data_IF_224268074115
#
_entry.id   IF_224268074115
#
_cell.length_a   1.000
_cell.length_b   1.000
_cell.length_c   1.000
_cell.angle_alpha   90.00
_cell.angle_beta   90.00
_cell.angle_gamma   90.00
#
_symmetry.space_group_name_H-M   'P 1'
#
loop_
_entity.id
_entity.type
_entity.pdbx_description
1 polymer ?
#
# COMPACT_ATOMS: atom_id res chain seq x y z
N UNK A 1 25.50 -13.74 -1.69
CA UNK A 1 23.76 -14.48 -1.43
C UNK A 1 23.22 -14.19 -0.55
N UNK A 2 23.34 -14.45 0.79
CA UNK A 2 22.64 -14.19 2.56
C UNK A 2 22.22 -12.61 1.95
N UNK A 3 23.01 -12.10 2.26
CA UNK A 3 22.76 -10.42 2.15
C UNK A 3 21.62 -10.10 0.86
N UNK A 4 21.04 -10.92 -0.06
CA UNK A 4 20.16 -10.73 -1.31
C UNK A 4 19.14 -11.23 -0.74
N UNK A 5 19.44 -12.37 0.19
CA UNK A 5 18.11 -13.17 0.10
C UNK A 5 17.56 -12.06 1.74
N UNK A 6 18.66 -12.08 2.33
CA UNK A 6 17.87 -11.21 3.44
C UNK A 6 17.20 -9.79 3.06
N UNK A 7 17.69 -9.04 2.36
CA UNK A 7 16.94 -7.88 1.63
C UNK A 7 15.81 -8.19 0.73
N UNK A 8 15.52 -9.07 0.38
CA UNK A 8 14.68 -9.40 -0.45
C UNK A 8 13.53 -10.34 0.48
N UNK A 9 13.60 -10.35 1.60
CA UNK A 9 12.98 -11.04 2.47
C UNK A 9 11.58 -9.89 2.88
N UNK A 10 11.98 -8.68 2.26
CA UNK A 10 10.72 -7.86 2.50
C UNK A 10 10.45 -7.36 1.23
N UNK A 11 9.36 -6.49 0.82
CA UNK A 11 9.04 -5.78 -0.66
C UNK A 11 10.30 -4.75 -0.95
N UNK A 12 10.55 -5.04 -1.77
CA UNK A 12 11.92 -4.21 -2.66
C UNK A 12 11.39 -3.81 -3.92
N UNK A 13 11.31 -2.67 -3.69
CA UNK A 13 10.94 -2.02 -5.04
C UNK A 13 11.94 -0.86 -5.49
N UNK A 14 13.29 -0.29 -5.09
CA UNK A 14 14.33 0.31 -5.37
C UNK A 14 15.14 -0.20 -6.18
N UNK A 15 15.48 0.17 -7.49
CA UNK A 15 16.37 -0.09 -7.85
C UNK A 15 16.13 -1.90 -9.00
N UNK A 16 17.05 -1.90 -9.69
CA UNK A 16 16.84 -3.47 -10.25
C UNK A 16 16.79 -4.51 -9.34
N UNK A 17 16.11 -5.43 -9.80
CA UNK A 17 15.60 -7.21 -9.14
C UNK A 17 17.44 -7.37 -9.22
N UNK A 18 18.07 -7.80 -8.59
CA UNK A 18 18.70 -8.94 -9.02
C UNK A 18 18.64 -10.19 -7.99
N UNK A 19 17.83 -10.56 -7.15
CA UNK A 19 16.96 -11.66 -6.30
C UNK A 19 17.29 -13.21 -7.61
N UNK A 20 17.11 -12.59 -8.72
CA UNK A 20 16.85 -13.90 -9.49
C UNK A 20 18.30 -14.72 -9.96
N UNK A 21 19.14 -14.02 -9.97
CA UNK A 21 20.85 -14.45 -9.81
C UNK A 21 21.09 -15.62 -8.54
N UNK A 22 19.97 -15.14 -7.50
CA UNK A 22 20.11 -16.42 -6.25
C UNK A 22 19.23 -17.09 -6.06
N UNK A 23 18.08 -17.27 -6.98
CA UNK A 23 17.39 -18.05 -6.93
C UNK A 23 17.19 -18.82 -7.95
N UNK A 24 17.73 -18.73 -9.39
CA UNK A 24 17.40 -19.49 -10.33
C UNK A 24 18.70 -19.49 -10.85
N UNK A 25 18.73 -21.14 -11.37
CA UNK A 25 19.95 -21.45 -11.99
C UNK A 25 19.98 -21.64 -13.65
N UNK A 26 18.98 -21.54 -14.36
CA UNK A 26 18.70 -21.33 -15.33
C UNK A 26 18.81 -19.85 -16.25
N UNK A 27 19.02 -19.47 -17.01
CA UNK A 27 19.78 -18.04 -17.50
C UNK A 27 18.52 -16.94 -18.29
N UNK A 28 17.60 -18.50 -18.67
CA UNK A 28 16.03 -17.86 -19.19
C UNK A 28 15.16 -17.19 -18.29
N UNK A 29 15.03 -18.20 -17.03
CA UNK A 29 14.43 -17.53 -15.65
C UNK A 29 14.72 -16.58 -15.30
N UNK A 30 16.22 -16.36 -15.05
CA UNK A 30 17.41 -15.31 -14.61
C UNK A 30 16.82 -14.18 -15.15
N UNK A 31 17.03 -13.94 -16.86
CA UNK A 31 16.39 -12.77 -17.44
C UNK A 31 14.88 -12.33 -17.42
N UNK A 32 14.11 -13.74 -17.47
CA UNK A 32 12.87 -12.82 -16.97
C UNK A 32 12.49 -12.74 -15.52
N UNK A 33 12.86 -12.94 -14.96
CA UNK A 33 12.59 -12.69 -13.42
C UNK A 33 13.06 -10.97 -13.21
N UNK A 34 14.70 -10.88 -13.73
CA UNK A 34 15.39 -9.72 -13.85
C UNK A 34 14.48 -8.69 -14.80
N UNK A 35 13.80 -8.61 -15.32
CA UNK A 35 12.61 -7.78 -16.43
C UNK A 35 12.11 -7.11 -14.85
N UNK A 36 11.10 -7.88 -14.40
CA UNK A 36 10.13 -7.68 -13.28
C UNK A 36 10.78 -6.65 -12.30
N UNK A 37 10.09 -5.39 -12.29
CA UNK A 37 10.63 -4.02 -11.99
C UNK A 37 11.91 -3.25 -12.28
N UNK A 38 11.95 -3.33 -13.67
CA UNK A 38 12.81 -2.71 -14.82
C UNK A 38 13.05 -1.53 -15.21
N UNK A 39 11.57 -1.41 -15.29
CA UNK A 39 10.16 0.00 -15.49
C UNK A 39 11.47 -0.34 -17.14
N UNK A 40 11.08 -1.32 -18.10
CA UNK A 40 11.93 -0.86 -19.58
C UNK A 40 13.38 -0.50 -19.61
N UNK A 41 13.76 -0.79 -18.61
CA UNK A 41 15.34 -0.56 -18.55
C UNK A 41 16.06 -1.23 -19.21
N UNK A 42 15.72 -2.59 -19.17
CA UNK A 42 16.40 -3.58 -19.75
C UNK A 42 15.72 -4.28 -21.12
N UNK A 43 14.78 -3.71 -21.32
CA UNK A 43 14.24 -4.18 -22.25
C UNK A 43 12.33 -4.17 -22.86
N UNK A 44 12.13 -4.51 -23.94
CA UNK A 44 10.77 -4.13 -24.49
C UNK A 44 10.03 -5.64 -23.93
N UNK A 45 9.33 -5.57 -23.14
CA UNK A 45 8.40 -6.77 -22.86
C UNK A 45 7.08 -6.60 -24.02
N UNK A 46 7.07 -7.86 -24.53
CA UNK A 46 5.92 -7.63 -25.80
C UNK A 46 4.82 -8.88 -25.97
N UNK A 47 5.06 -9.54 -24.77
CA UNK A 47 3.96 -10.65 -24.24
C UNK A 47 4.48 -10.67 -22.39
N UNK A 48 3.47 -10.88 -22.17
CA UNK A 48 3.51 -11.83 -20.44
C UNK A 48 2.56 -12.68 -20.13
N UNK A 49 2.68 -13.88 -19.71
CA UNK A 49 1.77 -14.64 -19.05
C UNK A 49 1.75 -14.51 -17.40
N UNK A 50 0.94 -14.00 -17.33
CA UNK A 50 0.45 -13.56 -15.86
C UNK A 50 -0.28 -14.63 -14.96
N UNK A 51 0.75 -15.19 -13.11
CA UNK A 51 -0.57 -15.78 -12.36
C UNK A 51 -1.45 -14.50 -12.10
N UNK A 52 -3.49 -15.15 -11.81
CA UNK A 52 -4.09 -14.68 -11.76
C UNK A 52 -4.09 -14.78 -9.99
N UNK A 53 -4.22 -13.39 -9.28
CA UNK A 53 -5.33 -13.41 -7.88
C UNK A 53 -6.21 -14.06 -8.15
N UNK A 54 -6.52 -14.42 -6.55
CA UNK A 54 -8.04 -14.80 -6.26
C UNK A 54 -9.09 -13.21 -5.94
N UNK A 55 -9.50 -13.31 -6.45
CA UNK A 55 -10.57 -11.96 -6.20
C UNK A 55 -12.14 -12.26 -5.30
N UNK A 56 -11.61 -11.47 -4.11
CA UNK A 56 -12.68 -12.01 -3.46
C UNK A 56 -14.47 -10.68 -3.36
N UNK A 57 -15.39 -11.71 -3.16
CA UNK A 57 -16.55 -11.24 -2.87
C UNK A 57 -17.05 -10.18 -2.11
N UNK A 58 -16.56 -10.11 -1.05
CA UNK A 58 -17.02 -8.97 0.23
C UNK A 58 -15.24 -8.07 0.18
N UNK A 59 -15.30 -6.63 0.63
CA UNK A 59 -14.37 -5.97 0.67
C UNK A 59 -14.74 -4.79 1.64
N UNK A 60 -14.09 -4.63 2.56
CA UNK A 60 -14.25 -3.29 3.60
C UNK A 60 -12.82 -2.13 3.74
N UNK A 61 -13.30 -1.55 3.41
CA UNK A 61 -12.17 0.09 3.78
C UNK A 61 -12.55 1.11 4.75
N UNK A 62 -11.13 1.49 5.34
CA UNK A 62 -11.42 2.75 6.04
C UNK A 62 -10.43 3.69 5.96
N UNK A 63 -10.74 4.50 6.35
CA UNK A 63 -10.04 6.14 6.29
C UNK A 63 -10.07 6.53 7.78
N UNK A 64 -8.80 6.17 8.44
CA UNK A 64 -8.43 6.45 10.15
C UNK A 64 -7.28 7.39 9.61
N UNK A 65 -8.00 8.75 10.93
CA UNK A 65 -6.65 9.81 10.66
C UNK A 65 -5.91 9.75 12.36
N UNK A 66 -4.49 10.12 12.00
CA UNK A 66 -4.02 10.34 12.99
C UNK A 66 -3.34 11.69 13.19
N UNK A 67 -3.33 11.99 14.45
CA UNK A 67 -2.95 13.89 14.67
C UNK A 67 -0.45 13.10 14.83
N UNK A 68 -0.26 12.16 14.91
CA UNK A 68 1.24 12.05 14.63
C UNK A 68 1.31 10.98 13.68
N UNK A 69 2.07 11.08 12.84
CA UNK A 69 2.81 9.65 11.80
C UNK A 69 3.48 8.71 12.78
N UNK A 70 4.03 9.31 14.22
CA UNK A 70 4.65 8.01 14.54
C UNK A 70 3.69 7.59 15.35
N UNK A 71 2.27 7.59 15.48
CA UNK A 71 1.40 6.90 16.05
C UNK A 71 0.44 6.13 14.92
N UNK A 72 0.55 6.43 13.60
CA UNK A 72 0.20 6.14 12.94
C UNK A 72 1.05 4.57 12.00
N UNK A 73 2.59 4.99 12.45
CA UNK A 73 3.17 3.94 12.14
C UNK A 73 3.40 2.97 13.11
N UNK A 74 3.06 3.43 14.23
CA UNK A 74 3.11 1.69 16.10
C UNK A 74 1.51 1.43 15.02
N UNK A 75 0.45 1.65 14.98
CA UNK A 75 -0.56 1.31 14.25
C UNK A 75 -0.38 0.27 13.46
N UNK A 76 0.35 0.76 12.11
CA UNK A 76 0.59 -0.22 10.78
C UNK A 76 1.62 -1.28 11.85
N UNK A 77 2.28 -1.41 12.57
CA UNK A 77 2.88 -2.59 12.84
C UNK A 77 2.34 -3.34 13.55
N UNK A 78 1.34 -2.82 15.05
CA UNK A 78 0.32 -3.82 15.24
C UNK A 78 -0.74 -4.62 14.32
N UNK A 79 -1.36 -3.45 13.51
CA UNK A 79 -2.04 -4.14 12.48
C UNK A 79 -1.26 -5.27 11.92
N UNK A 80 -0.20 -5.37 11.29
CA UNK A 80 0.91 -6.19 10.44
C UNK A 80 1.29 -7.52 11.46
N UNK A 81 1.03 -7.55 12.50
CA UNK A 81 1.33 -8.93 13.28
C UNK A 81 -0.02 -9.14 13.83
N UNK A 82 -1.25 -8.92 14.11
CA UNK A 82 -2.42 -8.91 14.94
C UNK A 82 -3.80 -8.71 13.63
N UNK A 83 -3.95 -8.56 12.69
CA UNK A 83 -5.28 -8.32 12.10
C UNK A 83 -4.90 -8.41 10.69
N UNK A 84 -6.15 -9.18 9.92
CA UNK A 84 -6.03 -9.16 8.72
C UNK A 84 -6.28 -8.54 7.76
N UNK A 85 -5.31 -7.75 7.36
CA UNK A 85 -5.14 -6.42 7.00
C UNK A 85 -4.97 -6.76 5.40
N UNK A 86 -5.53 -6.54 4.53
CA UNK A 86 -5.51 -6.82 3.13
C UNK A 86 -3.82 -6.24 2.45
N UNK A 87 -4.70 -4.95 2.86
CA UNK A 87 -3.77 -3.42 2.01
C UNK A 87 -3.88 -2.59 3.21
N UNK A 88 -2.77 -1.93 3.46
CA UNK A 88 -2.65 -0.28 4.41
C UNK A 88 -1.61 0.65 3.50
N UNK A 89 -2.15 1.60 3.44
CA UNK A 89 -1.54 2.73 3.05
C UNK A 89 -1.31 4.10 3.45
N UNK A 90 -0.33 4.29 3.86
CA UNK A 90 0.31 5.68 4.58
C UNK A 90 0.05 6.86 3.67
N UNK A 91 -0.57 7.67 4.29
CA UNK A 91 -0.79 9.43 3.66
C UNK A 91 -0.35 10.24 4.56
N UNK A 92 0.44 10.86 4.37
CA UNK A 92 1.39 11.89 5.07
C UNK A 92 0.65 13.28 4.82
N UNK A 93 0.72 13.97 5.99
CA UNK A 93 -0.24 15.34 5.90
C UNK A 93 0.46 15.86 4.45
N UNK A 94 1.70 16.47 3.93
CA UNK A 94 1.45 16.61 2.89
C UNK A 94 1.02 16.04 1.22
N UNK A 95 0.84 14.31 1.31
CA UNK A 95 -0.08 13.99 0.45
C UNK A 95 -1.58 14.28 0.81
N UNK A 96 -2.10 14.65 1.62
CA UNK A 96 -3.71 15.12 1.84
C UNK A 96 -3.68 16.26 1.76
N UNK A 97 -2.75 17.11 1.85
CA UNK A 97 -2.68 18.45 1.62
C UNK A 97 -2.89 18.68 0.00
N UNK A 98 -2.05 17.75 -0.96
CA UNK A 98 -1.75 17.82 -2.20
C UNK A 98 -3.04 18.05 -2.80
N UNK A 99 -3.85 16.93 -2.47
CA UNK A 99 -5.51 16.64 -2.88
C UNK A 99 -6.97 17.16 -2.52
N UNK A 100 -6.67 17.96 -1.60
CA UNK A 100 -7.04 18.97 -0.53
C UNK A 100 -8.52 18.41 0.28
N UNK A 101 -7.40 17.50 0.95
CA UNK A 101 -8.30 16.84 1.56
C UNK A 101 -8.56 17.28 3.06
N UNK A 102 -9.52 17.70 2.92
CA UNK A 102 -10.19 19.15 4.33
C UNK A 102 -10.30 18.34 5.66
N UNK A 103 -10.61 17.06 5.23
CA UNK A 103 -10.84 16.49 6.66
C UNK A 103 -9.29 16.18 7.50
N UNK A 104 -8.55 15.46 6.56
CA UNK A 104 -7.24 15.19 6.61
C UNK A 104 -6.34 16.46 7.25
N UNK A 105 -6.83 18.02 7.06
CA UNK A 105 -5.91 18.92 7.10
C UNK A 105 -4.73 19.10 8.77
N UNK A 106 -3.64 18.47 8.09
CA UNK A 106 -2.70 18.52 9.22
C UNK A 106 -2.58 17.42 10.03
N UNK A 107 -3.24 16.36 9.08
CA UNK A 107 -3.02 15.32 10.01
C UNK A 107 -2.68 13.78 8.67
N UNK A 108 -2.51 12.60 9.39
CA UNK A 108 -1.83 11.46 8.41
C UNK A 108 -2.60 10.70 8.63
N UNK A 109 -3.15 10.13 7.63
CA UNK A 109 -4.03 8.85 7.84
C UNK A 109 -3.65 7.37 7.12
N UNK A 110 -4.66 6.82 7.38
CA UNK A 110 -4.11 5.25 6.88
C UNK A 110 -5.20 4.63 6.28
N UNK A 111 -5.26 4.48 4.91
CA UNK A 111 -6.41 3.59 4.25
C UNK A 111 -6.02 2.59 4.41
N UNK A 112 -7.18 1.64 4.66
CA UNK A 112 -6.75 0.24 5.24
C UNK A 112 -8.14 -0.57 4.38
N UNK A 113 -7.61 -1.80 3.87
CA UNK A 113 -8.54 -2.88 2.91
C UNK A 113 -8.25 -3.80 3.77
N UNK A 114 -9.73 -4.15 3.92
CA UNK A 114 -9.96 -6.23 4.04
C UNK A 114 -10.61 -7.13 3.15
N UNK A 115 -10.29 -8.21 2.84
CA UNK A 115 -11.31 -8.67 1.67
C UNK A 115 -11.62 -10.42 2.88
N UNK A 116 -12.34 -11.08 1.76
CA UNK A 116 -13.14 -12.31 2.66
C UNK A 116 -14.35 -12.72 1.20
N UNK A 117 -14.21 -14.08 1.56
CA UNK A 117 -15.10 -15.10 0.64
C UNK A 117 -16.39 -14.70 0.98
N UNK A 118 -17.19 -14.62 2.29
CA UNK A 118 -18.15 -14.41 3.22
C UNK A 118 -18.39 -13.30 3.73
N UNK A 119 -19.66 -12.67 3.85
CA UNK A 119 -19.89 -11.79 4.77
C UNK A 119 -19.49 -12.01 6.14
N UNK A 120 -19.60 -13.01 6.87
CA UNK A 120 -19.25 -13.21 8.43
C UNK A 120 -17.58 -13.25 8.22
N UNK A 121 -17.05 -14.02 7.23
CA UNK A 121 -15.28 -13.89 7.31
C UNK A 121 -15.03 -12.42 7.30
N UNK A 122 -15.58 -11.33 6.13
CA UNK A 122 -15.29 -10.02 6.29
C UNK A 122 -15.52 -9.16 7.95
N UNK A 123 -16.88 -9.12 8.65
CA UNK A 123 -16.85 -8.81 9.81
C UNK A 123 -16.36 -9.53 10.75
N UNK A 124 -15.43 -10.11 10.74
CA UNK A 124 -14.54 -11.11 11.71
C UNK A 124 -12.95 -10.95 11.52
N UNK A 125 -13.11 -10.33 10.26
CA UNK A 125 -12.06 -9.24 10.17
C UNK A 125 -12.00 -7.87 10.52
N UNK A 126 -13.33 -7.28 10.08
CA UNK A 126 -12.91 -5.58 10.65
C UNK A 126 -12.92 -5.76 11.82
N UNK A 127 -13.93 -6.52 12.52
CA UNK A 127 -13.55 -6.21 14.00
C UNK A 127 -12.22 -7.11 14.65
N UNK A 128 -11.44 -7.88 14.44
CA UNK A 128 -10.05 -7.84 14.54
C UNK A 128 -8.82 -6.93 14.47
N UNK A 129 -9.19 -5.79 12.83
CA UNK A 129 -8.89 -4.51 12.69
C UNK A 129 -9.49 -3.63 13.92
N UNK A 130 -10.51 -3.55 14.59
CA UNK A 130 -10.98 -2.72 15.25
C UNK A 130 -10.31 -2.61 16.40
N UNK A 131 -10.09 -4.13 16.74
CA UNK A 131 -9.63 -4.31 18.66
C UNK A 131 -8.07 -3.74 18.45
N UNK A 132 -7.20 -3.91 17.12
CA UNK A 132 -6.05 -3.26 17.30
C UNK A 132 -5.74 -2.27 16.98
N UNK A 133 -7.14 -1.37 16.19
CA UNK A 133 -6.74 -0.02 16.04
C UNK A 133 -7.77 0.78 17.48
N UNK A 134 -8.42 0.16 18.09
CA UNK A 134 -8.90 0.84 19.00
C UNK A 134 -7.92 0.95 20.37
N UNK A 135 -6.77 0.52 20.27
CA UNK A 135 -5.49 0.78 21.30
C UNK A 135 -4.70 2.07 20.88
N UNK A 136 -4.65 2.73 19.90
CA UNK A 136 -4.33 4.04 19.65
C UNK A 136 -5.68 5.15 19.41
N UNK A 137 -4.81 6.57 19.64
CA UNK A 137 -5.79 7.17 19.32
C UNK A 137 -5.87 8.10 18.33
N UNK A 138 -7.18 8.28 17.66
CA UNK A 138 -7.29 8.37 16.52
C UNK A 138 -7.95 9.90 16.52
N UNK A 139 -7.88 10.69 15.38
CA UNK A 139 -8.29 12.21 14.97
C UNK A 139 -9.91 12.34 15.43
N UNK A 140 -10.52 10.76 14.45
CA UNK A 140 -11.96 10.67 14.23
C UNK A 140 -12.31 9.02 14.42
N UNK A 141 -13.49 8.77 14.70
CA UNK A 141 -13.82 7.53 14.85
C UNK A 141 -13.60 6.44 13.78
N UNK A 142 -13.23 5.18 14.23
CA UNK A 142 -13.03 4.14 13.29
C UNK A 142 -14.10 3.95 12.91
N UNK A 143 -14.13 4.01 11.05
CA UNK A 143 -15.49 3.22 10.73
C UNK A 143 -14.74 2.99 9.01
N UNK A 144 -15.23 1.36 9.05
CA UNK A 144 -15.29 0.50 8.18
C UNK A 144 -16.40 0.57 7.19
N UNK A 145 -16.28 1.08 5.95
CA UNK A 145 -17.74 0.81 4.85
C UNK A 145 -17.47 -0.16 3.86
N UNK A 146 -18.57 -0.71 3.52
CA UNK A 146 -18.50 -1.55 2.24
C UNK A 146 -19.42 -1.04 1.41
N UNK A 147 -19.71 0.28 1.44
CA UNK A 147 -20.26 1.09 0.20
C UNK A 147 -19.39 1.45 -0.75
N UNK A 148 -19.68 0.60 -2.48
CA UNK A 148 -18.67 0.97 -3.10
C UNK A 148 -18.31 2.22 -3.44
N UNK A 149 -18.99 3.27 -3.23
CA UNK A 149 -19.16 5.13 -3.67
C UNK A 149 -17.99 5.01 -2.58
N UNK A 150 -18.09 5.26 -1.41
CA UNK A 150 -17.63 5.63 -0.49
C UNK A 150 -16.24 4.88 -0.35
N UNK A 151 -15.44 3.78 -0.56
CA UNK A 151 -14.48 3.21 -0.56
C UNK A 151 -14.29 3.40 -1.71
N UNK A 152 -14.60 3.86 -3.11
CA UNK A 152 -14.05 4.07 -4.08
C UNK A 152 -13.37 5.71 -3.99
N UNK A 153 -14.38 6.31 -3.42
CA UNK A 153 -13.82 7.80 -3.06
C UNK A 153 -12.35 8.19 -2.08
N UNK A 154 -12.20 6.96 -1.23
CA UNK A 154 -11.30 6.60 -0.57
C UNK A 154 -10.02 6.33 -1.29
N UNK A 155 -9.99 5.54 -2.25
CA UNK A 155 -9.23 4.78 -3.32
C UNK A 155 -9.05 5.74 -3.94
N UNK A 156 -9.32 6.93 -4.78
CA UNK A 156 -9.85 7.74 -5.64
C UNK A 156 -8.77 9.21 -5.23
N UNK A 157 -8.82 9.04 -4.21
CA UNK A 157 -8.15 10.44 -3.13
C UNK A 157 -6.69 9.60 -3.48
N UNK A 158 -6.52 8.50 -2.84
CA UNK A 158 -4.98 8.11 -2.68
C UNK A 158 -4.96 7.82 -4.50
N UNK A 159 -5.41 7.36 -5.30
CA UNK A 159 -4.72 7.58 -6.56
C UNK A 159 -4.50 8.91 -7.44
N UNK A 160 -5.47 10.22 -6.78
CA UNK A 160 -4.91 11.36 -7.18
C UNK A 160 -3.50 11.92 -6.47
N UNK A 161 -3.04 11.28 -5.46
CA UNK A 161 -1.70 12.19 -4.68
C UNK A 161 -0.85 12.35 -5.74
N UNK A 162 -0.50 10.61 -6.58
CA UNK A 162 0.72 11.18 -7.02
C UNK A 162 0.75 11.99 -8.36
N UNK A 163 -0.07 12.19 -8.98
CA UNK A 163 -0.26 13.57 -10.44
C UNK A 163 -0.11 14.81 -9.17
N UNK A 164 -1.17 15.03 -8.39
CA UNK A 164 -0.98 15.90 -7.74
C UNK A 164 0.16 16.34 -7.05
N UNK A 165 0.74 16.14 -6.40
CA UNK A 165 2.28 16.46 -5.80
C UNK A 165 3.54 16.54 -7.07
N UNK A 166 3.18 15.78 -8.03
CA UNK A 166 3.96 16.29 -9.70
C UNK A 166 3.53 17.35 -10.05
N UNK A 167 2.28 17.72 -10.16
CA UNK A 167 1.88 18.75 -11.30
C UNK A 167 2.26 20.14 -10.11
N UNK A 168 2.11 19.84 -8.89
CA UNK A 168 2.46 21.56 -7.95
C UNK A 168 3.92 21.35 -7.60
N UNK A 169 5.05 20.83 -8.33
CA UNK A 169 6.15 20.76 -7.75
C UNK A 169 6.63 22.06 -8.47
N UNK A 170 7.79 22.50 -7.62
CA UNK A 170 8.67 24.27 -8.55
C UNK A 170 9.19 23.04 -9.80
N UNK A 171 9.54 24.29 -10.63
CA UNK A 171 9.94 23.67 -11.42
C UNK A 171 11.42 23.60 -11.69
N UNK A 172 12.12 22.33 -12.72
CA UNK A 172 13.47 22.05 -12.19
C UNK A 172 13.42 21.30 -10.85
N UNK A 173 12.95 20.51 -10.36
CA UNK A 173 12.40 20.04 -9.37
C UNK A 173 11.55 18.43 -9.69
N UNK A 174 12.28 17.21 -8.59
CA UNK A 174 11.78 15.95 -8.95
C UNK A 174 10.82 16.28 -7.80
N UNK A 175 9.65 15.13 -7.87
CA UNK A 175 8.79 14.34 -6.83
C UNK A 175 9.87 13.30 -6.77
N UNK A 176 9.65 12.89 -5.31
CA UNK A 176 10.11 11.51 -4.98
C UNK A 176 9.38 10.88 -4.16
N UNK A 177 8.62 9.65 -4.83
CA UNK A 177 7.70 8.99 -4.27
C UNK A 177 7.59 7.74 -4.11
N UNK A 178 8.11 7.24 -2.98
CA UNK A 178 8.78 5.17 -2.62
C UNK A 178 7.44 4.83 -2.18
N UNK A 179 7.87 3.81 -2.39
CA UNK A 179 6.95 2.62 -1.36
C UNK A 179 7.45 1.99 -0.34
N UNK A 180 7.43 1.96 0.59
CA UNK A 180 7.70 1.25 1.68
C UNK A 180 7.34 -0.19 2.31
N UNK A 181 7.54 -0.97 2.43
CA UNK A 181 6.98 -2.40 2.84
C UNK A 181 7.54 -2.73 4.67
#
# INVERSE_FOLDING_TARGET
TQRIRHKYSIKNVTGLNILPFVLYDDVFDIIAHCLVGSEGTLGFLSEATLETSHLYTHTASAMLYFKDISEACRCVVALKKSAPVFSCELLDRKSLESVNDTTGEGLTALLIDTKSDSEEGLEGNIKAIMDVVGQFELFNDAHFSTDPEETAGWWSLRSGIFPSVGGTRPLGSTAIIEDIA
#
